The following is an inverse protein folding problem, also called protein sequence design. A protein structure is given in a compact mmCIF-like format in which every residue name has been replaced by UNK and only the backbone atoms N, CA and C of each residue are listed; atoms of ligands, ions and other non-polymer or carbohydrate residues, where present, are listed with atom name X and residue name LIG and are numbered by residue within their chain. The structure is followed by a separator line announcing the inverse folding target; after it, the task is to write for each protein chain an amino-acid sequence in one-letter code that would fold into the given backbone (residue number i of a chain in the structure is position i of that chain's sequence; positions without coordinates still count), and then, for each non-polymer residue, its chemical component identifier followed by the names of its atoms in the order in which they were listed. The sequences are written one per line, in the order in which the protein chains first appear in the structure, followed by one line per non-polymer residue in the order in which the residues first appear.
data_IF_127601410823
#
_entry.id   IF_127601410823
#
_cell.length_a   1.000
_cell.length_b   1.000
_cell.length_c   1.000
_cell.angle_alpha   90.00
_cell.angle_beta   90.00
_cell.angle_gamma   90.00
#
_symmetry.space_group_name_H-M   'P 1'
#
loop_
_entity.id
_entity.type
_entity.pdbx_description
1 polymer ?
#
# COMPACT_ATOMS: atom_id res chain seq x y z
N UNK A 1 -19.39 -3.43 -8.29
CA UNK A 1 -19.00 -2.74 -7.36
C UNK A 1 -19.05 -1.45 -6.32
N UNK A 2 -18.52 -0.34 -7.22
CA UNK A 2 -18.14 0.87 -7.42
C UNK A 2 -19.86 1.28 -7.82
N UNK A 3 -20.04 0.97 -8.61
CA UNK A 3 -21.56 1.22 -9.35
C UNK A 3 -22.74 0.78 -8.32
N UNK A 4 -22.85 0.03 -7.87
CA UNK A 4 -23.87 -0.62 -6.45
C UNK A 4 -24.03 0.17 -5.79
N UNK A 5 -22.76 0.75 -5.29
CA UNK A 5 -22.26 1.59 -3.63
C UNK A 5 -22.87 3.03 -4.00
N UNK A 6 -22.98 3.37 -5.42
CA UNK A 6 -22.93 4.51 -5.83
C UNK A 6 -21.96 5.56 -5.63
N UNK A 7 -20.60 4.70 -5.53
CA UNK A 7 -19.56 5.97 -5.13
C UNK A 7 -19.06 6.57 -6.06
N UNK A 8 -18.70 7.74 -5.56
CA UNK A 8 -18.40 8.71 -6.63
C UNK A 8 -16.93 9.37 -6.05
N UNK A 9 -16.07 8.69 -5.05
CA UNK A 9 -14.63 9.37 -4.66
C UNK A 9 -14.12 7.94 -6.12
N UNK A 10 -12.57 8.23 -6.29
CA UNK A 10 -11.51 7.60 -6.64
C UNK A 10 -11.30 6.16 -6.13
N UNK A 11 -11.99 5.23 -7.28
CA UNK A 11 -12.24 3.93 -6.97
C UNK A 11 -10.74 3.61 -8.06
N UNK A 12 -9.74 2.38 -7.36
CA UNK A 12 -8.90 1.98 -8.01
C UNK A 12 -8.63 0.15 -7.66
N UNK A 13 -8.99 -0.23 -8.63
CA UNK A 13 -8.93 -1.60 -8.75
C UNK A 13 -7.47 -2.50 -9.38
N UNK A 14 -7.30 -3.65 -8.23
CA UNK A 14 -6.14 -4.37 -8.97
C UNK A 14 -6.69 -5.82 -10.30
N UNK A 15 -7.45 -4.96 -10.59
CA UNK A 15 -8.52 -6.29 -11.72
C UNK A 15 -7.56 -6.91 -12.91
N UNK A 16 -7.15 -6.29 -13.59
CA UNK A 16 -5.94 -6.24 -15.09
C UNK A 16 -4.57 -6.30 -14.50
N UNK A 17 -4.20 -7.04 -12.89
CA UNK A 17 -3.07 -6.76 -12.50
C UNK A 17 -2.02 -8.39 -13.09
N UNK A 18 -0.60 -7.88 -13.59
CA UNK A 18 -0.03 -9.26 -14.27
C UNK A 18 -0.34 -10.28 -13.02
N UNK A 19 0.32 -11.29 -13.51
CA UNK A 19 0.09 -12.55 -12.57
C UNK A 19 1.41 -12.94 -11.63
N UNK A 20 2.42 -11.96 -11.83
CA UNK A 20 3.40 -11.78 -11.35
C UNK A 20 3.86 -10.96 -10.16
N UNK A 21 2.46 -9.96 -10.36
CA UNK A 21 2.42 -9.08 -9.34
C UNK A 21 1.41 -9.72 -7.97
N UNK A 22 0.57 -11.04 -8.40
CA UNK A 22 0.01 -11.84 -7.42
C UNK A 22 0.69 -13.30 -6.82
N UNK A 23 1.78 -13.13 -7.88
CA UNK A 23 2.64 -14.34 -7.33
C UNK A 23 2.08 -15.85 -6.72
N UNK A 24 1.12 -15.61 -6.86
CA UNK A 24 0.28 -17.01 -6.65
C UNK A 24 -0.35 -17.00 -5.25
N UNK A 25 -0.29 -15.65 -4.48
CA UNK A 25 -0.57 -15.20 -3.67
C UNK A 25 -2.39 -15.84 -3.40
N UNK A 26 -3.28 -15.68 -2.35
CA UNK A 26 -4.44 -16.28 -2.15
C UNK A 26 -5.00 -14.66 -1.89
N UNK A 27 -6.81 -14.74 -1.53
CA UNK A 27 -7.35 -13.47 -1.01
C UNK A 27 -6.92 -13.21 0.14
N UNK A 28 -6.52 -11.45 0.50
CA UNK A 28 -6.24 -11.57 1.88
C UNK A 28 -5.01 -11.02 2.29
N UNK A 29 -3.93 -11.02 1.41
CA UNK A 29 -3.07 -10.91 1.40
C UNK A 29 -2.53 -8.94 1.35
N UNK A 30 -1.62 -9.10 2.21
CA UNK A 30 -0.78 -7.34 2.24
C UNK A 30 0.40 -7.46 1.18
N UNK A 31 0.57 -6.61 0.13
CA UNK A 31 1.89 -6.45 -0.12
C UNK A 31 1.97 -4.69 -0.63
N UNK A 32 3.21 -4.58 -0.21
CA UNK A 32 3.65 -3.07 -0.42
C UNK A 32 5.15 -3.42 -1.76
N UNK A 33 4.71 -2.46 -3.12
CA UNK A 33 5.21 -2.06 -4.04
C UNK A 33 5.94 -0.70 -4.14
N UNK A 34 7.76 -0.72 -3.97
CA UNK A 34 7.62 0.79 -4.15
C UNK A 34 8.04 0.61 -5.64
N UNK A 35 8.22 1.78 -6.01
CA UNK A 35 8.04 2.45 -8.08
C UNK A 35 9.55 3.39 -7.75
N UNK A 36 10.77 3.70 -8.48
CA UNK A 36 11.52 4.09 -8.30
C UNK A 36 12.66 3.87 -9.89
N UNK A 37 12.19 4.72 -10.23
CA UNK A 37 12.05 4.84 -12.21
C UNK A 37 11.57 4.07 -12.82
N UNK A 38 11.87 3.60 -13.47
CA UNK A 38 11.97 2.20 -14.44
C UNK A 38 11.91 1.17 -13.42
N UNK A 39 11.61 0.84 -12.37
CA UNK A 39 12.04 -0.24 -11.70
C UNK A 39 10.79 -0.05 -10.71
N UNK A 40 10.33 -1.37 -9.85
CA UNK A 40 9.26 -1.82 -9.09
C UNK A 40 9.96 -2.48 -7.97
N UNK A 41 10.09 -2.87 -6.87
CA UNK A 41 10.40 -3.50 -5.96
C UNK A 41 9.46 -3.50 -5.03
N UNK A 42 9.27 -5.28 -4.32
CA UNK A 42 8.63 -5.63 -4.08
C UNK A 42 9.19 -5.79 -1.91
N UNK A 43 9.27 -4.65 -1.34
CA UNK A 43 10.03 -4.11 0.03
C UNK A 43 9.51 -5.43 1.33
N UNK A 44 7.98 -5.77 1.08
CA UNK A 44 7.39 -6.73 1.78
C UNK A 44 5.76 -7.05 1.45
N UNK A 45 5.64 -8.07 1.62
CA UNK A 45 4.36 -8.70 1.68
C UNK A 45 3.86 -9.95 3.02
N UNK A 46 2.79 -9.99 3.12
CA UNK A 46 2.34 -11.06 4.19
C UNK A 46 0.94 -11.43 4.05
N UNK A 47 0.55 -12.48 4.70
CA UNK A 47 -0.76 -13.46 4.87
C UNK A 47 -0.98 -13.33 6.26
N UNK A 48 -2.24 -14.50 6.55
CA UNK A 48 -3.35 -14.66 7.87
C UNK A 48 -3.04 -13.84 8.61
N UNK A 49 -1.91 -13.79 10.09
CA UNK A 49 -2.00 -13.08 11.06
C UNK A 49 -1.18 -11.95 10.62
N UNK A 50 -0.41 -11.56 9.95
CA UNK A 50 0.04 -10.66 9.62
C UNK A 50 -0.52 -9.15 8.81
N UNK A 51 -1.69 -9.88 8.61
CA UNK A 51 -2.94 -8.50 8.11
C UNK A 51 -3.59 -8.28 8.84
N UNK A 52 -3.77 -8.66 10.56
CA UNK A 52 -4.51 -8.43 11.48
C UNK A 52 -3.92 -6.94 11.66
N UNK A 53 -2.82 -6.74 11.83
CA UNK A 53 -1.85 -5.73 11.65
C UNK A 53 -2.85 -4.50 11.46
N UNK A 54 -2.95 -4.46 9.52
CA UNK A 54 -3.78 -3.67 8.97
C UNK A 54 -5.22 -2.99 9.06
N UNK A 55 -5.67 -3.73 10.56
CA UNK A 55 -6.71 -3.30 11.01
C UNK A 55 -7.25 -1.77 11.06
N UNK A 56 -6.40 -0.83 11.23
CA UNK A 56 -5.86 0.36 11.30
C UNK A 56 -5.51 1.02 10.05
N UNK A 57 -6.36 1.78 9.64
CA UNK A 57 -5.64 2.81 7.78
C UNK A 57 -4.34 3.51 8.15
N UNK A 58 -4.10 3.70 9.37
CA UNK A 58 -2.63 4.53 9.71
C UNK A 58 -1.50 3.30 9.65
N UNK A 59 -2.12 1.92 10.38
CA UNK A 59 -0.81 1.06 10.23
C UNK A 59 -0.65 1.04 9.01
N UNK A 60 -1.47 0.25 8.13
CA UNK A 60 -1.43 -0.13 6.82
C UNK A 60 -0.23 1.21 5.87
N UNK A 61 -0.76 2.60 6.41
CA UNK A 61 0.41 3.00 5.71
C UNK A 61 2.01 3.01 6.40
N UNK A 62 2.04 2.52 7.77
CA UNK A 62 3.47 2.28 8.45
C UNK A 62 4.41 0.91 7.98
N UNK A 63 3.09 0.01 7.18
CA UNK A 63 3.86 -0.77 6.83
C UNK A 63 4.47 -0.67 5.06
N UNK A 64 4.09 0.72 4.48
CA UNK A 64 5.21 1.15 3.66
C UNK A 64 6.48 1.70 3.52
N UNK A 65 7.16 2.06 2.28
CA UNK A 65 8.52 2.15 2.80
C UNK A 65 8.56 3.51 2.92
N UNK A 66 7.45 4.67 2.73
CA UNK A 66 7.85 5.47 3.44
C UNK A 66 6.78 6.16 4.28
N UNK A 67 6.53 5.03 4.94
CA UNK A 67 5.27 5.62 6.47
C UNK A 67 4.17 6.41 6.14
N UNK A 68 3.66 7.18 6.78
CA UNK A 68 2.40 7.97 7.09
C UNK A 68 3.35 9.42 6.22
N UNK A 69 4.51 9.69 6.07
CA UNK A 69 5.12 10.72 5.54
C UNK A 69 4.59 12.25 6.55
N UNK A 70 4.09 11.85 7.78
CA UNK A 70 3.72 13.02 8.88
C UNK A 70 5.48 13.95 8.99
N UNK A 71 4.32 15.14 8.89
CA UNK A 71 5.93 16.00 9.33
C UNK A 71 6.77 15.43 10.55
N UNK A 72 6.36 14.88 11.63
CA UNK A 72 6.42 14.82 12.76
C UNK A 72 7.12 13.21 12.57
N UNK A 73 7.10 12.64 12.08
CA UNK A 73 7.62 11.25 11.84
C UNK A 73 9.76 11.35 11.60
N UNK A 74 10.08 10.66 12.46
CA UNK A 74 11.68 10.69 12.04
C UNK A 74 12.09 9.39 11.28
N UNK A 75 11.83 10.12 9.65
CA UNK A 75 12.43 9.63 8.39
C UNK A 75 13.53 10.32 7.97
N UNK A 76 14.33 8.44 7.25
CA UNK A 76 15.84 8.92 7.07
C UNK A 76 15.82 10.69 6.03
N UNK A 77 17.18 11.04 5.99
CA UNK A 77 17.58 12.26 5.17
C UNK A 77 16.67 12.29 4.15
N UNK A 78 16.33 12.88 3.29
CA UNK A 78 16.04 12.52 1.58
C UNK A 78 14.32 11.94 1.35
N UNK A 79 14.00 11.32 2.25
CA UNK A 79 12.75 11.01 2.29
C UNK A 79 11.90 11.63 1.93
N UNK A 80 10.56 11.31 0.32
CA UNK A 80 9.58 12.17 0.92
C UNK A 80 8.55 12.57 1.83
N UNK A 81 8.51 13.85 2.29
CA UNK A 81 7.86 14.32 3.48
C UNK A 81 6.70 15.59 3.05
N UNK A 82 5.45 14.55 1.77
CA UNK A 82 4.69 14.86 1.38
C UNK A 82 3.10 15.90 2.42
N UNK A 83 3.16 15.25 3.16
CA UNK A 83 2.25 15.98 4.39
C UNK A 83 2.07 17.14 4.53
N UNK A 84 0.70 18.55 4.29
CA UNK A 84 1.06 19.19 4.46
C UNK A 84 -0.59 19.66 5.55
N UNK A 85 -0.22 20.46 6.49
CA UNK A 85 -1.21 20.07 7.83
C UNK A 85 -2.63 21.18 7.09
#
# INVERSE_FOLDING_TARGET
YRDFMDWTMPWYGAGDTPEKLLAGRSFGAYACYLRDGDRVFEPYWTDGRGTEAGANSYHLLDLTVYGRQETWEDSPPDWPQLYRP
#
